data_IF_287574711011
#
_entry.id   IF_287574711011
#
_cell.length_a   1.000
_cell.length_b   1.000
_cell.length_c   1.000
_cell.angle_alpha   90.00
_cell.angle_beta   90.00
_cell.angle_gamma   90.00
#
_symmetry.space_group_name_H-M   'P 1'
#
loop_
_entity.id
_entity.type
_entity.pdbx_description
1 polymer ?
#
# COMPACT_ATOMS: atom_id res chain seq x y z
N UNK A 1 -80.52 47.34 -21.88
CA UNK A 1 -79.51 46.91 -22.48
C UNK A 1 -78.43 47.88 -21.67
N UNK A 2 -77.81 47.11 -20.40
CA UNK A 2 -76.93 47.85 -19.30
C UNK A 2 -76.27 46.58 -18.80
N UNK A 3 -74.73 46.70 -18.49
CA UNK A 3 -73.68 45.69 -18.38
C UNK A 3 -73.83 45.99 -16.60
N UNK A 4 -73.20 44.77 -16.84
CA UNK A 4 -72.99 43.88 -14.91
C UNK A 4 -72.86 45.30 -14.25
N UNK A 5 -72.60 45.06 -12.30
CA UNK A 5 -71.62 45.35 -11.56
C UNK A 5 -71.62 44.08 -10.29
N UNK A 6 -70.34 43.88 -10.37
CA UNK A 6 -70.07 43.99 -8.75
C UNK A 6 -70.46 43.03 -7.75
N UNK A 7 -69.64 42.18 -7.44
CA UNK A 7 -69.89 42.09 -5.57
C UNK A 7 -69.97 40.49 -5.14
N UNK A 8 -69.29 39.37 -4.68
CA UNK A 8 -69.68 38.93 -3.32
C UNK A 8 -70.55 38.13 -3.17
N UNK A 9 -70.85 36.97 -3.05
CA UNK A 9 -70.67 36.26 -1.93
C UNK A 9 -70.63 34.70 -1.78
N UNK A 10 -69.84 34.58 -0.59
CA UNK A 10 -69.98 33.37 0.33
C UNK A 10 -71.09 32.28 0.56
N UNK A 11 -70.89 30.94 -0.32
CA UNK A 11 -71.87 29.89 0.16
C UNK A 11 -70.81 28.43 0.61
N UNK A 12 -71.28 28.06 1.88
CA UNK A 12 -71.06 26.68 2.19
C UNK A 12 -71.15 25.23 1.03
N UNK A 13 -70.63 24.17 0.78
CA UNK A 13 -71.00 23.41 0.25
C UNK A 13 -70.55 22.37 1.21
N UNK A 14 -71.47 21.43 2.42
CA UNK A 14 -70.65 20.32 2.53
C UNK A 14 -70.94 19.16 1.62
N UNK A 15 -69.95 18.42 2.04
CA UNK A 15 -70.77 17.10 1.90
C UNK A 15 -69.52 15.77 1.63
N UNK A 16 -69.80 14.79 2.61
CA UNK A 16 -68.92 13.44 2.29
C UNK A 16 -67.73 13.19 3.04
N UNK A 17 -67.85 12.48 4.11
CA UNK A 17 -66.62 11.26 4.60
C UNK A 17 -66.00 10.60 3.59
N UNK A 18 -65.01 10.67 5.03
CA UNK A 18 -64.36 9.58 4.97
C UNK A 18 -63.03 9.26 6.03
N UNK A 19 -62.87 8.09 6.69
CA UNK A 19 -61.72 8.07 7.67
C UNK A 19 -60.79 7.95 7.41
N UNK A 20 -59.02 9.01 7.93
CA UNK A 20 -58.06 8.76 7.56
C UNK A 20 -57.77 8.44 9.28
N UNK A 21 -57.16 7.52 9.69
CA UNK A 21 -56.15 6.98 10.86
C UNK A 21 -55.09 7.93 10.56
N UNK A 22 -55.12 9.17 12.19
CA UNK A 22 -54.09 9.95 12.42
C UNK A 22 -53.15 8.89 12.79
N UNK A 23 -51.73 8.42 12.36
CA UNK A 23 -50.37 7.91 13.15
C UNK A 23 -49.62 9.51 13.65
N UNK A 24 -50.23 9.95 14.76
CA UNK A 24 -49.10 10.62 15.32
C UNK A 24 -47.66 10.47 15.43
N UNK A 25 -47.08 11.29 14.69
CA UNK A 25 -45.78 11.43 14.25
C UNK A 25 -44.91 11.56 15.56
N UNK A 26 -43.83 10.90 15.63
CA UNK A 26 -42.61 10.88 16.51
C UNK A 26 -41.61 11.55 15.44
N UNK A 27 -41.34 12.50 15.37
CA UNK A 27 -39.97 13.35 14.78
C UNK A 27 -39.01 13.22 15.67
N UNK A 28 -37.95 12.84 15.00
CA UNK A 28 -36.57 12.56 15.59
C UNK A 28 -35.54 12.62 14.95
N UNK A 29 -34.17 13.34 14.52
CA UNK A 29 -33.78 14.13 13.89
C UNK A 29 -32.60 13.08 12.54
N UNK A 30 -32.69 13.51 11.69
CA UNK A 30 -31.28 13.70 10.77
C UNK A 30 -30.21 13.53 11.15
N UNK A 31 -29.81 12.39 11.63
CA UNK A 31 -28.09 12.35 12.07
C UNK A 31 -27.08 12.22 10.80
N UNK A 32 -26.38 13.65 10.74
CA UNK A 32 -25.58 13.37 9.66
C UNK A 32 -24.25 12.92 9.95
N UNK A 33 -24.16 11.39 10.24
CA UNK A 33 -23.01 10.79 10.71
C UNK A 33 -22.67 9.51 10.36
N UNK A 34 -23.07 9.63 8.57
CA UNK A 34 -22.49 7.84 7.97
C UNK A 34 -21.10 8.17 7.32
N UNK A 35 -20.82 9.35 6.83
CA UNK A 35 -19.49 9.66 6.65
C UNK A 35 -17.80 9.59 7.13
N UNK A 36 -17.87 9.30 8.62
CA UNK A 36 -16.62 8.93 9.43
C UNK A 36 -16.40 7.82 9.55
N UNK A 37 -17.45 7.05 9.67
CA UNK A 37 -16.92 5.27 9.79
C UNK A 37 -16.39 4.44 8.62
N UNK A 38 -16.19 5.01 7.35
CA UNK A 38 -15.61 4.57 5.92
C UNK A 38 -13.92 4.34 6.13
N UNK A 39 -13.39 5.32 6.98
CA UNK A 39 -12.09 4.93 7.28
C UNK A 39 -11.43 4.07 7.88
N UNK A 40 -12.35 3.61 9.10
CA UNK A 40 -12.32 2.74 10.01
C UNK A 40 -11.83 0.84 9.98
N UNK A 41 -12.35 0.56 9.11
CA UNK A 41 -12.15 -1.07 8.90
C UNK A 41 -11.14 -1.32 7.79
N UNK A 42 -9.36 -0.86 8.28
CA UNK A 42 -8.56 -1.63 7.74
C UNK A 42 -7.96 -3.00 7.83
N UNK A 43 -9.06 -3.31 8.92
CA UNK A 43 -8.94 -4.60 10.29
C UNK A 43 -10.34 -5.81 9.76
N UNK A 44 -10.71 -5.60 8.31
CA UNK A 44 -11.42 -6.79 8.10
C UNK A 44 -11.29 -8.02 8.05
N UNK A 45 -11.22 -8.40 8.67
CA UNK A 45 -11.00 -9.93 9.29
C UNK A 45 -11.45 -10.60 7.99
N UNK A 46 -11.75 -10.71 6.82
CA UNK A 46 -12.28 -11.21 5.16
C UNK A 46 -11.10 -11.72 4.68
N UNK A 47 -10.74 -12.70 4.50
CA UNK A 47 -9.65 -13.54 3.42
C UNK A 47 -9.53 -12.26 2.10
N UNK A 48 -7.99 -12.04 1.54
CA UNK A 48 -8.50 -11.02 0.44
C UNK A 48 -9.14 -11.85 -0.66
N UNK A 49 -9.88 -10.79 -1.22
CA UNK A 49 -10.59 -11.05 -2.70
C UNK A 49 -10.08 -9.89 -3.82
N UNK A 50 -9.65 -10.15 -4.61
CA UNK A 50 -8.80 -9.36 -5.64
C UNK A 50 -10.50 -8.40 -6.15
N UNK A 51 -10.22 -7.35 -5.25
CA UNK A 51 -11.20 -6.35 -5.87
C UNK A 51 -11.72 -5.49 -7.27
N UNK A 52 -10.74 -6.44 -8.36
CA UNK A 52 -10.46 -6.73 -9.88
C UNK A 52 -9.87 -8.00 -10.04
N UNK A 53 -11.06 -8.59 -11.61
CA UNK A 53 -9.70 -9.68 -11.83
C UNK A 53 -8.30 -9.45 -11.93
N UNK A 54 -7.67 -10.32 -11.71
CA UNK A 54 -6.06 -10.08 -11.95
C UNK A 54 -5.45 -9.96 -13.32
N UNK A 55 -4.76 -8.73 -13.55
CA UNK A 55 -4.06 -9.11 -14.66
C UNK A 55 -2.94 -9.65 -15.11
N UNK A 56 -2.19 -10.22 -15.61
CA UNK A 56 -0.66 -10.36 -15.74
C UNK A 56 -0.09 -9.22 -15.30
N UNK A 57 1.34 -9.50 -14.28
CA UNK A 57 1.81 -8.44 -14.15
C UNK A 57 2.63 -8.13 -12.41
N UNK A 58 3.05 -7.44 -12.15
CA UNK A 58 3.73 -7.05 -10.59
C UNK A 58 3.74 -5.83 -9.92
N UNK A 59 3.25 -6.50 -8.65
CA UNK A 59 2.97 -4.83 -7.81
C UNK A 59 4.26 -5.37 -6.85
N UNK A 60 4.79 -3.58 -6.50
CA UNK A 60 5.71 -3.69 -5.46
C UNK A 60 5.78 -2.48 -4.51
N UNK A 61 5.51 -3.10 -3.22
CA UNK A 61 5.83 -1.61 -2.09
C UNK A 61 6.96 -2.36 -1.80
N UNK A 62 7.36 -0.64 -1.88
CA UNK A 62 9.19 -0.72 -1.40
C UNK A 62 9.03 0.21 0.10
N UNK A 63 9.25 -0.43 1.68
CA UNK A 63 9.19 0.27 2.33
C UNK A 63 10.77 0.74 2.80
N UNK A 64 10.73 2.15 3.27
CA UNK A 64 11.97 2.08 3.41
C UNK A 64 12.43 3.38 4.86
N UNK A 65 13.18 2.36 5.88
CA UNK A 65 13.34 2.62 6.88
C UNK A 65 14.43 4.58 6.76
N UNK A 66 13.37 5.08 7.20
CA UNK A 66 13.90 6.60 7.63
C UNK A 66 14.18 7.10 9.36
N UNK A 67 14.21 6.29 9.97
CA UNK A 67 14.35 6.03 11.73
C UNK A 67 15.54 6.50 12.14
N UNK A 68 16.20 7.65 13.19
CA UNK A 68 17.32 7.78 13.49
C UNK A 68 18.46 7.40 13.59
N UNK A 69 18.39 6.21 13.47
CA UNK A 69 19.92 4.95 13.41
C UNK A 69 20.40 5.39 12.19
N UNK A 70 19.49 5.76 10.78
CA UNK A 70 19.69 5.58 9.32
C UNK A 70 20.70 7.07 9.31
N UNK A 71 20.88 7.95 10.51
CA UNK A 71 21.72 9.37 10.38
C UNK A 71 23.15 8.65 10.29
N UNK A 72 23.55 7.53 10.81
CA UNK A 72 24.95 7.24 11.33
C UNK A 72 25.39 6.65 10.16
N UNK A 73 26.68 6.56 9.88
CA UNK A 73 27.69 6.44 9.19
C UNK A 73 27.36 4.79 8.13
N UNK A 74 27.14 4.96 6.95
CA UNK A 74 27.53 3.55 6.37
C UNK A 74 28.63 2.94 7.24
N UNK A 75 28.59 1.41 7.35
CA UNK A 75 29.97 0.60 7.37
C UNK A 75 30.89 0.73 5.82
N UNK A 76 31.90 1.10 6.87
CA UNK A 76 32.97 1.43 5.55
C UNK A 76 32.82 2.94 4.73
N UNK A 77 31.73 3.48 5.30
CA UNK A 77 31.36 4.66 4.09
C UNK A 77 31.35 6.00 4.87
N UNK A 78 32.14 7.11 4.78
CA UNK A 78 32.10 8.42 5.43
C UNK A 78 30.22 9.17 5.45
N UNK A 79 29.72 8.72 4.29
CA UNK A 79 28.17 9.30 4.57
C UNK A 79 26.76 8.36 4.93
N UNK A 80 26.04 8.86 5.64
CA UNK A 80 24.85 8.11 6.42
C UNK A 80 24.41 7.19 5.75
N UNK A 81 23.92 6.46 6.26
CA UNK A 81 23.32 5.29 6.02
C UNK A 81 21.86 5.53 4.87
N UNK A 82 21.18 6.33 5.52
CA UNK A 82 19.90 7.12 4.23
C UNK A 82 20.31 7.41 2.97
N UNK A 83 21.42 7.94 2.93
CA UNK A 83 22.08 8.09 1.49
C UNK A 83 22.78 7.23 0.90
N UNK A 84 23.05 6.47 1.25
CA UNK A 84 24.44 5.16 0.94
C UNK A 84 22.77 3.97 0.31
N UNK A 85 21.62 3.86 1.18
CA UNK A 85 20.07 2.99 1.09
C UNK A 85 19.38 3.65 -0.19
N UNK A 86 19.54 5.18 0.04
CA UNK A 86 18.49 5.91 -1.09
C UNK A 86 19.41 6.10 -2.68
N UNK A 87 20.72 5.90 -2.45
CA UNK A 87 21.53 5.40 -3.99
C UNK A 87 21.27 3.94 -4.81
N UNK A 88 21.30 2.74 -3.74
CA UNK A 88 21.28 1.55 -3.74
C UNK A 88 19.84 1.25 -4.33
N UNK A 89 18.76 1.91 -4.15
CA UNK A 89 17.29 1.78 -4.37
C UNK A 89 17.00 2.96 -6.01
N UNK A 90 18.19 3.50 -5.73
CA UNK A 90 18.03 4.76 -7.26
C UNK A 90 18.19 3.48 -7.91
N UNK A 91 19.58 3.00 -7.89
CA UNK A 91 20.18 2.24 -8.78
C UNK A 91 19.84 0.46 -9.33
N UNK A 92 19.14 0.33 -8.26
CA UNK A 92 17.75 -1.02 -7.88
C UNK A 92 16.68 -0.72 -9.18
N UNK A 93 16.47 0.21 -9.00
CA UNK A 93 14.74 0.85 -9.44
C UNK A 93 15.13 1.34 -11.37
N UNK A 94 16.41 1.69 -11.64
CA UNK A 94 16.77 1.79 -13.03
C UNK A 94 16.66 0.67 -14.05
N UNK A 95 17.38 -0.54 -13.38
CA UNK A 95 16.80 -1.82 -13.84
C UNK A 95 15.88 -1.87 -14.28
N UNK A 96 14.40 -1.29 -13.62
CA UNK A 96 12.81 -1.68 -14.40
C UNK A 96 13.37 -0.85 -15.26
N UNK A 97 13.31 0.39 -15.74
CA UNK A 97 13.47 0.76 -17.24
C UNK A 97 13.85 0.03 -18.29
N UNK A 98 15.31 -0.56 -18.01
CA UNK A 98 15.15 -2.30 -18.83
C UNK A 98 14.44 -3.24 -19.20
N UNK A 99 13.93 -3.18 -17.94
CA UNK A 99 12.58 -4.52 -18.21
C UNK A 99 11.65 -4.02 -18.72
N UNK A 100 10.77 -2.65 -18.33
CA UNK A 100 9.84 -2.43 -19.02
C UNK A 100 9.94 -2.37 -20.25
N UNK A 101 11.21 -1.70 -20.69
CA UNK A 101 11.32 -1.37 -22.25
C UNK A 101 10.79 -2.53 -22.85
N UNK A 102 11.93 -3.75 -22.75
CA UNK A 102 11.99 -5.09 -23.47
C UNK A 102 10.66 -5.78 -22.78
N UNK A 103 9.64 -5.43 -22.02
CA UNK A 103 8.37 -6.27 -21.61
C UNK A 103 7.10 -5.50 -21.69
N UNK A 104 6.79 -4.41 -22.52
CA UNK A 104 5.92 -3.39 -22.39
C UNK A 104 4.53 -3.55 -21.94
N UNK A 105 4.05 -5.14 -22.43
CA UNK A 105 2.84 -6.03 -21.86
C UNK A 105 2.35 -6.09 -20.52
N UNK A 106 3.85 -6.78 -19.94
CA UNK A 106 4.14 -6.68 -18.38
C UNK A 106 3.93 -5.41 -17.50
N UNK A 107 2.61 -5.05 -16.93
CA UNK A 107 2.72 -4.08 -15.76
C UNK A 107 3.54 -4.31 -15.04
N UNK A 108 4.45 -3.55 -14.64
CA UNK A 108 5.09 -3.32 -13.38
C UNK A 108 4.56 -2.18 -12.59
N UNK A 109 3.94 -2.40 -11.60
CA UNK A 109 3.67 -1.61 -10.18
C UNK A 109 4.73 -0.93 -9.06
N UNK A 110 4.51 0.47 -9.00
CA UNK A 110 5.85 0.78 -7.85
C UNK A 110 4.94 1.32 -7.26
N UNK A 111 4.65 1.30 -5.37
CA UNK A 111 4.71 2.35 -4.73
C UNK A 111 5.98 2.70 -3.97
N UNK A 112 5.66 3.54 -3.02
CA UNK A 112 7.06 3.92 -1.95
C UNK A 112 6.86 4.43 -0.83
N UNK A 113 7.02 4.07 0.72
CA UNK A 113 6.74 4.57 1.70
C UNK A 113 7.58 4.79 2.41
N UNK A 114 7.55 5.76 3.27
CA UNK A 114 8.95 5.60 4.36
C UNK A 114 8.21 5.77 5.58
N UNK A 115 9.62 4.56 6.47
CA UNK A 115 8.65 5.09 8.14
C UNK A 115 9.75 5.17 9.22
N UNK A 116 9.38 5.43 10.17
CA UNK A 116 9.93 5.88 11.24
C UNK A 116 9.23 5.55 12.26
N UNK A 117 9.02 6.64 13.30
CA UNK A 117 7.60 6.35 14.38
C UNK A 117 6.23 6.29 13.78
N UNK A 118 6.17 6.57 12.63
CA UNK A 118 5.02 6.16 11.91
C UNK A 118 5.35 6.19 10.44
N UNK A 119 4.61 6.17 9.94
CA UNK A 119 4.26 5.76 8.48
C UNK A 119 4.31 6.75 7.25
N UNK A 120 4.68 6.86 6.02
CA UNK A 120 4.30 7.87 5.46
C UNK A 120 4.43 7.60 3.81
N UNK A 121 2.99 8.01 2.65
CA UNK A 121 2.95 7.26 1.52
C UNK A 121 3.89 8.55 0.67
N UNK A 122 4.89 8.07 -0.20
CA UNK A 122 6.01 8.96 -0.54
C UNK A 122 5.42 9.15 -2.51
N UNK A 123 4.99 7.54 -2.65
CA UNK A 123 4.43 7.30 -4.29
C UNK A 123 3.13 6.55 -3.50
N UNK A 124 2.19 6.40 -4.30
CA UNK A 124 1.11 5.53 -3.89
C UNK A 124 1.56 4.36 -4.95
N UNK A 125 0.91 3.21 -5.09
CA UNK A 125 0.46 2.21 -6.48
C UNK A 125 0.66 2.87 -7.62
N UNK A 126 1.42 2.66 -7.91
CA UNK A 126 0.54 3.35 -9.48
C UNK A 126 1.74 2.42 -10.57
N UNK A 127 1.63 2.66 -11.77
CA UNK A 127 2.19 2.05 -13.16
C UNK A 127 3.75 2.74 -12.56
N UNK A 128 4.45 1.66 -12.71
CA UNK A 128 6.33 2.31 -13.25
C UNK A 128 6.53 3.58 -13.74
N UNK A 129 7.24 4.73 -13.65
CA UNK A 129 6.96 6.13 -14.40
C UNK A 129 8.82 6.37 -13.65
N UNK A 130 9.58 6.16 -14.54
CA UNK A 130 10.90 6.95 -14.19
C UNK A 130 11.30 7.97 -13.57
N UNK A 131 10.31 9.34 -13.78
CA UNK A 131 10.25 10.54 -13.31
C UNK A 131 9.65 10.19 -12.02
N UNK A 132 8.45 10.06 -11.75
CA UNK A 132 7.45 9.84 -10.49
C UNK A 132 8.43 8.89 -9.79
N UNK A 133 9.15 7.93 -9.97
CA UNK A 133 9.83 7.18 -8.85
C UNK A 133 11.16 7.93 -8.13
N UNK A 134 12.64 8.71 -9.08
CA UNK A 134 12.76 10.05 -9.22
C UNK A 134 12.72 10.82 -8.47
N UNK A 135 11.08 11.32 -8.45
CA UNK A 135 10.84 12.32 -7.68
C UNK A 135 10.76 12.06 -6.35
N UNK A 136 9.97 10.86 -6.22
CA UNK A 136 9.85 10.24 -5.12
C UNK A 136 10.98 9.94 -3.97
N UNK A 137 11.94 9.17 -4.67
CA UNK A 137 13.61 9.03 -4.09
C UNK A 137 14.01 10.49 -3.60
N UNK A 138 14.01 11.85 -4.69
CA UNK A 138 13.90 12.76 -4.28
C UNK A 138 13.57 13.18 -2.81
N UNK A 139 12.57 13.16 -2.58
CA UNK A 139 11.45 13.96 -1.82
C UNK A 139 11.66 13.07 -0.21
N UNK A 140 12.40 11.87 -0.09
CA UNK A 140 12.46 10.89 1.25
C UNK A 140 12.59 11.62 2.45
N UNK A 141 11.95 11.97 3.31
CA UNK A 141 12.46 12.39 4.93
C UNK A 141 13.63 12.87 5.19
N UNK A 142 14.03 13.62 6.00
CA UNK A 142 15.58 12.96 6.58
C UNK A 142 15.01 12.27 7.65
N UNK A 143 15.91 11.05 8.33
CA UNK A 143 15.86 10.03 9.22
C UNK A 143 16.11 10.71 10.36
N UNK A 144 14.61 10.02 11.30
CA UNK A 144 14.90 10.47 13.05
C UNK A 144 13.46 9.95 13.59
N UNK A 145 13.34 9.74 14.89
CA UNK A 145 12.25 8.78 15.44
C UNK A 145 12.70 7.39 15.91
N UNK A 146 11.69 6.72 16.13
CA UNK A 146 11.85 4.85 16.15
C UNK A 146 11.72 4.24 14.75
N UNK A 147 11.46 2.95 14.59
CA UNK A 147 11.21 2.41 13.95
C UNK A 147 10.72 1.44 13.81
N UNK A 148 8.79 1.70 13.12
CA UNK A 148 7.82 1.20 12.74
C UNK A 148 7.57 0.50 11.67
N UNK A 149 8.09 -0.86 11.46
CA UNK A 149 8.35 -1.54 10.50
C UNK A 149 6.53 -2.49 10.60
N UNK A 150 6.38 -3.10 11.52
CA UNK A 150 4.99 -3.51 11.73
C UNK A 150 3.83 -2.80 10.94
N UNK A 151 3.84 -1.30 11.37
CA UNK A 151 3.13 -0.45 10.84
C UNK A 151 2.96 -0.14 9.37
N UNK A 152 4.50 0.24 8.88
CA UNK A 152 4.73 -0.10 7.49
C UNK A 152 4.40 -1.18 6.39
N UNK A 153 4.58 -2.20 6.94
CA UNK A 153 3.73 -3.31 6.36
C UNK A 153 1.97 -3.34 6.11
N UNK A 154 1.80 -3.06 7.20
CA UNK A 154 0.04 -2.94 7.08
C UNK A 154 -0.27 -1.96 6.67
N UNK A 155 0.58 -0.73 6.18
CA UNK A 155 -0.22 0.57 5.66
C UNK A 155 0.15 0.56 4.07
N UNK A 156 1.09 -0.43 3.56
CA UNK A 156 0.84 -0.57 2.11
C UNK A 156 0.47 -1.81 1.75
N UNK A 157 -0.43 -2.63 2.51
CA UNK A 157 -0.95 -4.39 2.06
C UNK A 157 -2.01 -3.75 1.47
N UNK A 158 -2.81 -2.80 2.17
CA UNK A 158 -4.37 -2.99 0.79
C UNK A 158 -3.97 -1.78 -0.51
N UNK A 159 -3.06 -1.07 -0.68
CA UNK A 159 -2.78 -0.92 -1.87
C UNK A 159 -2.03 -2.18 -2.79
N UNK A 160 -1.34 -2.95 -2.46
CA UNK A 160 -0.99 -4.00 -3.08
C UNK A 160 -1.78 -5.08 -3.28
N UNK A 161 -3.26 -4.79 -2.40
CA UNK A 161 -4.13 -5.74 -2.68
C UNK A 161 -5.26 -5.34 -3.87
N UNK A 162 -5.31 -3.68 -3.99
CA UNK A 162 -5.79 -3.03 -5.44
C UNK A 162 -5.14 -2.49 -6.25
N UNK A 163 -3.88 -3.50 -6.49
CA UNK A 163 -2.81 -2.98 -7.38
C UNK A 163 -3.43 -3.53 -8.91
N UNK A 164 -4.13 -4.81 -8.81
CA UNK A 164 -5.16 -5.50 -10.00
C UNK A 164 -4.06 -6.15 -10.76
N UNK A 165 -2.95 -7.34 -9.81
CA UNK A 165 -1.82 -7.48 -11.03
C UNK A 165 -1.27 -9.01 -10.17
N UNK A 166 -1.28 -10.00 -10.68
CA UNK A 166 -1.34 -11.26 -9.76
C UNK A 166 -0.17 -11.16 -8.64
N UNK A 167 1.01 -11.02 -9.39
CA UNK A 167 2.34 -11.04 -8.59
C UNK A 167 2.21 -9.83 -7.34
N UNK A 168 2.70 -9.78 -6.56
CA UNK A 168 2.87 -8.84 -5.41
C UNK A 168 3.62 -8.85 -4.25
N UNK A 169 4.60 -8.02 -4.00
CA UNK A 169 6.32 -8.21 -3.50
C UNK A 169 5.88 -7.06 -2.07
N UNK A 170 6.47 -6.95 -1.29
CA UNK A 170 6.72 -6.28 0.02
C UNK A 170 8.61 -6.68 0.09
N UNK A 171 9.18 -5.23 -0.05
CA UNK A 171 10.29 -5.44 0.34
C UNK A 171 10.06 -4.02 0.98
N UNK A 172 11.11 -4.74 2.25
CA UNK A 172 11.58 -3.41 3.37
C UNK A 172 13.24 -3.79 3.38
N UNK A 173 13.71 -2.11 3.56
CA UNK A 173 14.92 -1.61 3.82
C UNK A 173 15.05 -0.94 4.78
N UNK A 174 15.56 -1.77 6.19
CA UNK A 174 16.11 -1.30 7.45
C UNK A 174 17.10 -1.50 8.27
N UNK A 175 17.67 -0.36 8.86
CA UNK A 175 19.18 -1.10 9.70
C UNK A 175 18.74 -1.18 11.03
N UNK A 176 17.35 -1.60 11.49
CA UNK A 176 17.08 -1.93 13.61
C UNK A 176 16.24 -2.33 13.39
N UNK A 177 15.86 -2.65 14.69
CA UNK A 177 14.41 -3.30 15.13
C UNK A 177 13.83 -2.52 15.02
N UNK A 178 12.56 -3.56 15.13
CA UNK A 178 11.12 -2.58 15.75
C UNK A 178 11.00 -2.11 16.93
N UNK A 179 11.03 -0.85 17.21
CA UNK A 179 10.70 0.07 18.16
C UNK A 179 9.42 1.01 18.08
N UNK A 180 8.25 0.68 17.40
CA UNK A 180 7.46 0.94 17.43
C UNK A 180 6.06 0.75 16.29
N UNK A 181 4.99 0.87 17.38
CA UNK A 181 4.10 0.06 16.59
C UNK A 181 4.03 -1.43 16.45
N UNK A 182 3.15 -2.27 15.79
CA UNK A 182 3.23 -3.46 16.22
C UNK A 182 4.41 -4.31 15.58
N UNK A 183 4.27 -5.47 16.12
CA UNK A 183 4.89 -6.66 15.87
C UNK A 183 5.36 -7.10 14.28
N UNK A 184 6.26 -6.30 13.69
CA UNK A 184 6.82 -6.58 12.11
C UNK A 184 6.05 -8.72 11.76
N UNK A 185 6.21 -9.78 12.89
CA UNK A 185 6.32 -11.15 12.96
C UNK A 185 4.79 -11.27 12.62
N UNK A 186 3.77 -10.48 13.52
CA UNK A 186 2.60 -10.74 14.05
C UNK A 186 1.54 -10.29 12.38
N UNK A 187 2.22 -8.89 11.59
CA UNK A 187 1.67 -8.40 10.89
C UNK A 187 2.27 -9.58 9.89
N UNK A 188 3.47 -9.91 9.30
CA UNK A 188 3.68 -10.73 8.29
C UNK A 188 2.83 -11.73 8.35
N UNK A 189 2.28 -12.66 9.41
CA UNK A 189 1.66 -13.83 9.50
C UNK A 189 0.42 -12.77 9.21
N UNK A 190 0.28 -12.26 9.68
CA UNK A 190 -1.34 -11.37 9.09
C UNK A 190 -1.64 -11.45 7.60
N UNK A 191 -0.39 -10.67 6.98
CA UNK A 191 -0.49 -10.96 5.54
C UNK A 191 -0.13 -11.78 4.84
N UNK A 192 0.17 -12.89 5.57
CA UNK A 192 0.23 -14.30 4.82
C UNK A 192 -1.36 -15.07 4.94
N UNK A 193 -1.61 -15.35 5.77
CA UNK A 193 -3.16 -15.72 5.79
C UNK A 193 -3.95 -14.67 5.12
N UNK A 194 -4.48 -13.40 5.37
CA UNK A 194 -4.91 -13.14 4.78
C UNK A 194 -4.92 -12.89 3.06
N UNK A 195 -3.86 -13.23 2.59
CA UNK A 195 -3.42 -13.70 0.87
C UNK A 195 -3.52 -15.03 0.66
N UNK A 196 -3.58 -15.63 1.83
CA UNK A 196 -3.28 -16.91 1.15
C UNK A 196 -1.71 -16.81 0.56
N UNK A 197 -0.94 -16.61 0.81
CA UNK A 197 0.43 -16.87 0.80
C UNK A 197 0.87 -15.86 -0.80
N UNK A 198 -0.43 -15.16 -1.27
CA UNK A 198 -0.31 -14.27 -2.73
C UNK A 198 0.99 -12.66 -2.75
N UNK A 199 1.17 -12.59 -1.61
CA UNK A 199 1.97 -11.64 -0.81
C UNK A 199 3.78 -12.33 -0.39
N UNK A 200 4.30 -12.11 -1.55
CA UNK A 200 6.00 -12.05 -1.13
C UNK A 200 6.34 -11.16 -0.39
N UNK A 201 7.39 -11.52 0.66
CA UNK A 201 7.52 -10.34 1.71
C UNK A 201 9.22 -10.53 1.50
N UNK A 202 9.84 -9.57 1.35
CA UNK A 202 11.60 -9.57 1.25
C UNK A 202 11.84 -8.38 2.18
N UNK A 203 13.13 -8.95 3.12
CA UNK A 203 13.81 -7.96 3.78
C UNK A 203 15.22 -7.58 3.48
N UNK A 204 15.58 -6.49 3.10
CA UNK A 204 17.21 -6.81 3.50
C UNK A 204 17.69 -5.51 4.46
N UNK A 205 18.17 -6.36 5.76
CA UNK A 205 18.64 -5.54 6.87
C UNK A 205 20.01 -5.11 6.42
N UNK A 206 19.98 -4.06 6.44
CA UNK A 206 21.33 -2.94 5.93
C UNK A 206 22.06 -2.91 7.42
N UNK A 207 23.23 -3.15 7.80
CA UNK A 207 24.45 -2.72 8.63
C UNK A 207 23.12 -3.44 10.10
N UNK A 208 22.54 -4.54 10.27
CA UNK A 208 22.10 -5.43 10.84
C UNK A 208 22.09 -6.98 10.89
N UNK A 209 21.88 -7.54 11.94
CA UNK A 209 21.53 -8.99 11.55
C UNK A 209 20.37 -9.32 11.34
N UNK A 210 20.49 -10.37 10.35
CA UNK A 210 19.21 -10.78 9.47
C UNK A 210 18.59 -12.04 10.48
N UNK A 211 19.34 -12.49 11.45
CA UNK A 211 18.52 -13.52 12.34
C UNK A 211 17.08 -12.31 13.26
N UNK A 212 17.46 -11.10 13.42
CA UNK A 212 16.13 -10.37 14.00
C UNK A 212 14.78 -10.40 13.08
N UNK A 213 15.29 -10.69 12.04
CA UNK A 213 13.90 -11.02 11.14
C UNK A 213 13.56 -12.58 10.28
N UNK A 214 13.95 -13.91 11.44
CA UNK A 214 13.98 -14.77 11.50
C UNK A 214 12.39 -15.77 10.97
N UNK A 215 11.44 -14.88 12.06
CA UNK A 215 9.90 -14.77 11.79
C UNK A 215 9.80 -14.66 10.06
N UNK A 216 10.21 -14.36 9.39
CA UNK A 216 9.89 -14.16 8.00
C UNK A 216 10.09 -15.73 7.29
N UNK A 217 10.75 -16.79 7.76
CA UNK A 217 10.05 -18.20 7.42
C UNK A 217 9.20 -18.69 8.30
N UNK A 218 8.26 -18.43 8.89
CA UNK A 218 7.23 -18.80 9.31
C UNK A 218 5.90 -18.69 8.17
N UNK A 219 5.91 -17.73 7.68
CA UNK A 219 5.87 -17.00 6.23
C UNK A 219 5.78 -16.73 4.89
N UNK A 220 7.18 -17.77 4.42
CA UNK A 220 7.46 -17.88 3.56
C UNK A 220 8.45 -16.73 2.83
N UNK A 221 8.51 -15.73 3.57
CA UNK A 221 9.43 -14.72 3.47
C UNK A 221 10.94 -15.08 3.56
N UNK A 222 11.69 -13.84 2.73
CA UNK A 222 13.15 -13.91 2.97
C UNK A 222 13.55 -12.79 3.45
N UNK A 223 15.09 -12.71 4.00
CA UNK A 223 15.99 -11.63 4.59
C UNK A 223 17.44 -12.32 3.73
N UNK A 224 18.18 -10.76 3.55
CA UNK A 224 19.34 -10.83 2.91
C UNK A 224 19.76 -9.77 4.30
N UNK A 225 20.96 -10.32 4.75
CA UNK A 225 21.91 -9.31 4.98
C UNK A 225 22.70 -8.21 4.25
N UNK A 226 23.31 -7.36 4.83
CA UNK A 226 23.98 -5.95 3.74
C UNK A 226 24.81 -5.50 4.72
N UNK A 227 25.94 -5.74 5.09
CA UNK A 227 27.33 -4.99 5.95
C UNK A 227 27.64 -3.49 5.73
N UNK A 228 27.82 -3.54 4.35
CA UNK A 228 27.85 -2.41 3.47
C UNK A 228 27.21 -1.56 1.93
N UNK A 229 27.50 -0.35 1.73
CA UNK A 229 26.28 0.01 0.89
C UNK A 229 26.89 -1.19 -0.66
N UNK A 230 28.02 -1.99 -1.19
CA UNK A 230 28.00 -2.43 -1.77
C UNK A 230 27.27 -3.89 -1.57
N UNK A 231 27.36 -3.82 -1.02
CA UNK A 231 26.14 -5.62 -0.29
C UNK A 231 24.93 -5.14 -0.33
N UNK A 232 24.12 -3.83 0.01
CA UNK A 232 23.11 -3.53 -0.04
C UNK A 232 22.27 -3.43 -1.37
N UNK A 233 23.53 -2.79 -2.30
CA UNK A 233 23.24 -3.40 -3.55
C UNK A 233 23.10 -4.16 -4.58
N UNK A 234 24.04 -5.04 -3.96
CA UNK A 234 23.88 -6.42 -4.18
C UNK A 234 22.65 -7.32 -3.76
N UNK A 235 21.89 -7.34 -2.49
CA UNK A 235 21.16 -7.56 -1.73
C UNK A 235 19.76 -6.96 -2.99
N UNK A 236 19.61 -5.81 -3.12
CA UNK A 236 18.54 -5.17 -4.16
C UNK A 236 18.73 -6.13 -5.28
N UNK A 237 19.69 -5.88 -6.14
CA UNK A 237 19.75 -6.26 -7.25
C UNK A 237 19.50 -7.94 -7.11
N UNK A 238 19.52 -8.68 -6.26
CA UNK A 238 19.28 -10.19 -5.96
C UNK A 238 18.17 -10.32 -5.83
N UNK A 239 17.43 -9.56 -4.88
CA UNK A 239 15.67 -9.59 -4.66
C UNK A 239 14.80 -8.84 -5.72
N UNK A 240 15.61 -7.99 -6.65
CA UNK A 240 14.88 -7.53 -7.44
C UNK A 240 14.79 -7.87 -8.70
N UNK A 241 16.28 -8.10 -9.32
CA UNK A 241 16.13 -8.97 -10.71
C UNK A 241 16.02 -10.21 -10.46
N UNK A 242 16.76 -10.85 -9.72
CA UNK A 242 16.88 -12.36 -9.41
C UNK A 242 15.24 -13.19 -8.96
N UNK A 243 14.38 -12.63 -8.00
CA UNK A 243 12.79 -12.91 -7.82
C UNK A 243 11.89 -12.21 -8.57
N UNK A 244 12.49 -10.80 -8.51
CA UNK A 244 10.45 -9.92 -8.56
C UNK A 244 10.65 -9.82 -10.15
N UNK A 245 11.43 -9.89 -11.09
CA UNK A 245 11.92 -9.25 -12.29
C UNK A 245 11.92 -10.34 -12.93
N UNK A 246 12.38 -11.63 -12.40
CA UNK A 246 12.97 -12.84 -13.36
C UNK A 246 11.82 -13.98 -12.68
N UNK A 247 11.06 -13.84 -11.93
CA UNK A 247 9.78 -14.44 -12.01
C UNK A 247 8.64 -13.94 -12.63
N UNK A 248 8.68 -12.67 -13.35
CA UNK A 248 7.80 -11.74 -14.47
C UNK A 248 8.20 -12.66 -15.36
N UNK A 249 9.11 -13.15 -15.65
CA UNK A 249 9.50 -13.42 -17.21
C UNK A 249 9.01 -15.11 -17.22
N UNK A 250 9.36 -15.86 -16.57
CA UNK A 250 9.10 -17.46 -16.29
C UNK A 250 7.61 -17.84 -16.54
N UNK A 251 6.36 -16.99 -16.41
CA UNK A 251 5.23 -16.72 -16.68
C UNK A 251 4.77 -16.66 -18.45
N UNK A 252 5.70 -15.42 -19.04
CA UNK A 252 5.60 -15.02 -20.24
C UNK A 252 5.76 -15.90 -21.12
N UNK A 253 6.86 -16.97 -20.61
CA UNK A 253 6.95 -18.52 -21.60
C UNK A 253 5.91 -19.61 -20.96
N UNK A 254 4.96 -19.61 -19.77
CA UNK A 254 4.12 -20.43 -19.71
C UNK A 254 2.68 -19.56 -19.68
N UNK A 255 2.37 -19.43 -21.02
CA UNK A 255 1.37 -19.12 -21.12
C UNK A 255 -0.09 -20.39 -20.54
N UNK A 256 -1.36 -19.95 -19.73
CA UNK A 256 -1.68 -20.94 -19.80
C UNK A 256 -2.62 -20.91 -20.89
N UNK A 257 -2.28 -22.50 -21.71
CA UNK A 257 -3.30 -22.89 -22.90
C UNK A 257 -4.72 -22.71 -22.60
N UNK A 258 -5.30 -21.59 -22.67
CA UNK A 258 -6.19 -21.43 -22.74
C UNK A 258 -7.54 -22.41 -22.53
N UNK A 259 -8.17 -22.58 -21.43
CA UNK A 259 -10.16 -23.25 -21.28
C UNK A 259 -10.77 -22.45 -22.38
#
# INVERSE_FOLDING_TARGET
>A
MQMDREYFRTVRAGLGAAALLILAACQTPSDRTADSRRIRDSDSAAPYQAEVEEGLGAAVAILVDTSGSMNDDAPGDSRPKFVVAREALEAMLEATDAFVAKRPEFPIKIGIYTFSSGVSTVLPVQRYSHELVRSAMARLPHPGGGTAIGEAMRTARPELYRAGVFRKYLLVVTDGDNTAGRDPGEVARDIFRKSEGAVQIYFVAFDTSPEKFAFLKDVGGNVIGAGNGRELRAALNEIYQGKILAEAVDVGEREPRGR
#
